data_IF_892346572466
#
_entry.id   IF_892346572466
#
_cell.length_a   1.000
_cell.length_b   1.000
_cell.length_c   1.000
_cell.angle_alpha   90.00
_cell.angle_beta   90.00
_cell.angle_gamma   90.00
#
_symmetry.space_group_name_H-M   'P 1'
#
loop_
_entity.id
_entity.type
_entity.pdbx_description
1 polymer ?
#
# COMPACT_ATOMS: atom_id res chain seq x y z
N UNK A 1 -54.68 -39.89 0.89
CA UNK A 1 -55.18 -40.61 1.85
C UNK A 1 -54.42 -42.14 1.61
N UNK A 2 -53.69 -42.63 2.58
CA UNK A 2 -53.05 -43.91 2.69
C UNK A 2 -51.56 -44.38 1.93
N UNK A 3 -50.86 -44.57 2.97
CA UNK A 3 -49.85 -45.22 3.55
C UNK A 3 -49.90 -46.84 3.49
N UNK A 4 -48.84 -46.97 2.55
CA UNK A 4 -48.12 -48.50 4.00
C UNK A 4 -46.62 -48.45 3.94
N UNK A 5 -45.72 -48.91 5.16
CA UNK A 5 -44.60 -49.27 4.31
C UNK A 5 -44.72 -50.71 4.77
N UNK A 6 -43.82 -51.17 4.53
CA UNK A 6 -42.65 -52.46 4.80
C UNK A 6 -41.33 -52.43 4.59
N UNK A 7 -41.16 -52.96 6.20
CA UNK A 7 -39.37 -52.83 6.03
C UNK A 7 -39.33 -54.24 6.86
N UNK A 8 -37.86 -54.83 6.12
CA UNK A 8 -36.96 -55.93 6.89
C UNK A 8 -35.95 -55.77 6.49
N UNK A 9 -34.20 -56.23 7.23
CA UNK A 9 -34.31 -56.80 8.34
C UNK A 9 -32.33 -56.75 8.29
N UNK A 10 -31.92 -56.39 9.65
CA UNK A 10 -30.45 -56.30 10.01
C UNK A 10 -29.91 -58.25 10.25
N UNK A 11 -28.84 -58.49 9.38
CA UNK A 11 -27.92 -59.09 10.14
C UNK A 11 -25.83 -58.98 10.21
N UNK A 12 -25.88 -58.68 11.44
CA UNK A 12 -24.00 -58.50 12.07
C UNK A 12 -23.71 -59.73 11.89
N UNK A 13 -22.87 -59.91 11.70
CA UNK A 13 -21.26 -61.01 12.00
C UNK A 13 -20.27 -60.21 12.63
N UNK A 14 -19.93 -60.86 14.19
CA UNK A 14 -18.88 -60.67 14.77
C UNK A 14 -18.27 -62.08 14.69
N UNK A 15 -16.81 -61.75 14.67
CA UNK A 15 -15.87 -62.68 15.25
C UNK A 15 -14.99 -62.98 15.74
N UNK A 16 -14.84 -63.11 17.09
CA UNK A 16 -13.44 -62.67 18.13
C UNK A 16 -12.21 -63.96 17.78
N UNK A 17 -11.69 -63.18 18.84
CA UNK A 17 -10.10 -63.17 18.93
C UNK A 17 -9.62 -65.01 19.80
N UNK A 18 -8.62 -65.62 19.39
CA UNK A 18 -7.81 -66.55 19.71
C UNK A 18 -6.69 -65.93 19.86
N UNK A 19 -6.11 -66.25 21.62
CA UNK A 19 -4.52 -65.52 22.64
C UNK A 19 -3.76 -66.16 22.19
N UNK A 20 -2.25 -66.94 22.14
CA UNK A 20 -1.80 -67.61 22.90
C UNK A 20 -0.30 -66.59 22.90
N UNK A 21 -0.41 -66.32 24.30
CA UNK A 21 1.13 -65.72 24.97
C UNK A 21 2.62 -65.77 25.05
N UNK A 22 3.40 -65.40 24.81
CA UNK A 22 4.92 -65.84 25.52
C UNK A 22 5.43 -64.22 26.32
N UNK A 23 5.69 -64.40 27.25
CA UNK A 23 6.12 -63.77 28.59
C UNK A 23 7.73 -63.24 28.21
N UNK A 24 7.99 -61.91 28.03
CA UNK A 24 9.53 -61.45 28.03
C UNK A 24 9.31 -60.33 29.16
N UNK A 25 9.62 -60.65 30.49
CA UNK A 25 9.99 -59.26 31.36
C UNK A 25 10.85 -58.14 30.77
N UNK A 26 10.49 -56.92 31.35
CA UNK A 26 11.81 -55.55 31.22
C UNK A 26 12.07 -55.40 32.43
N UNK A 27 13.55 -55.45 32.19
CA UNK A 27 14.01 -54.49 33.53
C UNK A 27 13.78 -53.32 33.80
N UNK A 28 13.90 -52.76 35.15
CA UNK A 28 13.70 -51.42 35.34
C UNK A 28 14.49 -50.25 35.48
N UNK A 29 14.25 -49.14 34.73
CA UNK A 29 15.34 -47.86 34.85
C UNK A 29 14.40 -47.06 35.28
N UNK A 30 15.04 -46.28 36.18
CA UNK A 30 14.43 -45.10 36.73
C UNK A 30 14.64 -44.04 35.79
N UNK A 31 13.34 -43.15 35.58
CA UNK A 31 13.23 -41.75 34.90
C UNK A 31 13.01 -41.20 35.94
N UNK A 32 13.63 -39.99 36.58
CA UNK A 32 13.97 -39.06 37.25
C UNK A 32 12.75 -38.40 36.05
N UNK A 33 11.83 -37.25 36.85
CA UNK A 33 10.68 -36.28 35.98
C UNK A 33 11.37 -34.92 36.76
N UNK A 34 11.84 -34.39 35.52
CA UNK A 34 11.70 -32.72 35.22
C UNK A 34 11.07 -32.39 34.57
N UNK A 35 10.58 -31.22 35.40
CA UNK A 35 9.20 -30.29 35.12
C UNK A 35 9.74 -29.73 33.81
N UNK A 36 8.72 -29.91 32.93
CA UNK A 36 8.60 -29.15 31.42
C UNK A 36 8.38 -27.86 31.84
N UNK A 37 9.36 -27.04 31.62
CA UNK A 37 9.32 -25.41 31.17
C UNK A 37 9.21 -25.32 30.10
N UNK A 38 7.26 -24.76 30.01
CA UNK A 38 6.90 -24.68 28.56
C UNK A 38 7.27 -23.28 28.27
N UNK A 39 8.01 -23.43 27.58
CA UNK A 39 9.11 -22.24 26.71
C UNK A 39 7.96 -21.94 25.41
N UNK A 40 8.16 -20.10 25.77
CA UNK A 40 6.75 -19.41 25.15
C UNK A 40 7.81 -19.31 23.80
N UNK A 41 6.89 -20.02 22.22
CA UNK A 41 7.24 -19.66 21.35
C UNK A 41 6.72 -18.35 20.94
N UNK A 42 7.66 -17.93 21.11
CA UNK A 42 7.52 -15.90 20.19
C UNK A 42 7.34 -16.09 18.59
N UNK A 43 6.06 -16.13 18.27
CA UNK A 43 6.27 -15.91 16.83
C UNK A 43 6.43 -14.76 16.41
N UNK A 44 7.66 -15.18 15.63
CA UNK A 44 8.06 -14.17 14.78
C UNK A 44 7.54 -13.84 13.73
N UNK A 45 6.61 -12.74 13.86
CA UNK A 45 6.00 -12.12 12.81
C UNK A 45 6.35 -11.25 11.53
N UNK A 46 6.54 -12.05 10.69
CA UNK A 46 7.14 -11.33 9.28
C UNK A 46 6.88 -9.95 8.88
N UNK A 47 7.91 -8.82 9.17
CA UNK A 47 7.76 -7.72 9.26
C UNK A 47 7.40 -6.99 11.05
N UNK A 48 7.59 -7.90 11.95
CA UNK A 48 7.65 -7.57 13.10
C UNK A 48 9.41 -7.03 13.15
N UNK A 49 9.43 -6.52 14.50
CA UNK A 49 10.73 -5.93 15.22
C UNK A 49 11.02 -6.80 15.80
N UNK A 50 12.25 -7.42 15.53
CA UNK A 50 13.03 -8.92 16.14
C UNK A 50 13.99 -7.84 17.33
N UNK A 51 14.11 -8.31 18.49
CA UNK A 51 15.21 -7.97 18.98
C UNK A 51 16.58 -8.52 18.17
N UNK A 52 17.74 -7.58 18.38
CA UNK A 52 18.85 -7.69 17.77
C UNK A 52 20.13 -7.42 18.81
N UNK A 53 21.07 -9.03 18.81
CA UNK A 53 22.02 -8.85 19.91
C UNK A 53 22.76 -7.71 19.82
N UNK A 54 23.02 -7.43 21.48
CA UNK A 54 23.57 -5.89 22.06
C UNK A 54 25.38 -6.28 20.78
N UNK A 55 25.93 -6.99 21.19
CA UNK A 55 27.03 -7.03 20.48
C UNK A 55 27.35 -7.25 18.93
N UNK A 56 26.31 -8.06 18.03
CA UNK A 56 25.91 -7.78 17.05
C UNK A 56 25.49 -6.25 16.42
N UNK A 57 24.40 -6.03 17.36
CA UNK A 57 24.40 -3.80 17.29
C UNK A 57 25.57 -3.10 16.98
N UNK A 58 26.56 -3.16 17.82
CA UNK A 58 27.60 -2.92 17.99
C UNK A 58 28.46 -2.28 16.89
N UNK A 59 28.36 -3.78 15.94
CA UNK A 59 29.24 -4.27 15.41
C UNK A 59 28.61 -3.43 13.69
N UNK A 60 27.53 -3.62 14.06
CA UNK A 60 26.75 -2.80 12.77
C UNK A 60 26.77 -1.75 12.81
N UNK A 61 26.59 -0.88 14.11
CA UNK A 61 26.91 0.88 14.71
C UNK A 61 27.79 1.28 13.99
N UNK A 62 28.96 0.45 14.36
CA UNK A 62 30.73 1.35 13.92
C UNK A 62 31.01 1.16 12.68
N UNK A 63 30.97 -0.12 11.96
CA UNK A 63 30.60 -0.18 10.55
C UNK A 63 30.30 1.33 9.92
N UNK A 64 28.93 1.13 10.32
CA UNK A 64 28.11 2.23 9.57
C UNK A 64 28.67 3.67 10.15
N UNK A 65 29.10 3.74 10.95
CA UNK A 65 29.62 4.95 11.69
C UNK A 65 30.87 5.36 10.92
N UNK A 66 31.85 4.39 10.54
CA UNK A 66 32.64 4.33 9.88
C UNK A 66 32.34 5.14 8.22
N UNK A 67 31.72 4.36 8.05
CA UNK A 67 31.38 4.80 6.32
C UNK A 67 30.93 6.25 6.47
N UNK A 68 30.49 7.08 7.43
CA UNK A 68 30.08 8.27 7.09
C UNK A 68 30.86 9.21 7.47
N UNK A 69 32.15 8.81 8.11
CA UNK A 69 33.45 9.56 8.70
C UNK A 69 34.07 10.20 7.62
N UNK A 70 33.38 9.78 6.25
CA UNK A 70 34.52 10.74 4.67
C UNK A 70 34.41 11.95 4.73
N UNK A 71 33.96 13.38 5.54
CA UNK A 71 34.07 14.60 5.22
C UNK A 71 34.18 15.33 6.78
N UNK A 72 33.65 16.64 7.01
CA UNK A 72 33.86 17.55 8.04
C UNK A 72 32.37 17.10 9.12
N UNK A 73 32.35 16.02 9.17
CA UNK A 73 31.00 15.75 10.29
C UNK A 73 31.87 15.13 11.74
N UNK A 74 31.56 15.45 12.62
CA UNK A 74 31.97 14.98 13.95
C UNK A 74 32.25 13.20 14.15
N UNK A 75 33.46 12.71 14.47
CA UNK A 75 33.33 11.58 14.79
C UNK A 75 33.00 10.89 15.96
N UNK A 76 31.65 9.91 16.37
CA UNK A 76 31.22 9.52 17.09
C UNK A 76 31.62 7.92 17.22
N UNK A 77 32.23 7.59 18.86
CA UNK A 77 32.84 6.25 18.78
C UNK A 77 31.77 5.49 19.68
N UNK A 78 31.37 4.24 19.77
CA UNK A 78 30.66 3.53 20.45
C UNK A 78 30.77 3.29 21.72
N UNK A 79 30.02 3.89 22.40
CA UNK A 79 30.59 3.49 24.01
C UNK A 79 29.58 1.94 24.57
N UNK A 80 28.71 2.05 24.37
CA UNK A 80 27.53 0.95 25.10
C UNK A 80 25.98 1.17 24.05
N UNK A 81 25.57 -0.04 23.77
CA UNK A 81 24.44 -0.67 23.47
C UNK A 81 23.95 -0.86 24.51
N UNK A 82 22.27 0.19 24.47
CA UNK A 82 21.51 -0.66 25.52
C UNK A 82 20.20 -1.10 25.01
N UNK A 83 20.07 -1.26 23.45
CA UNK A 83 18.69 -1.90 22.96
C UNK A 83 18.97 -1.31 21.48
N UNK A 84 18.71 -3.10 20.82
CA UNK A 84 19.21 -2.78 19.82
C UNK A 84 17.85 -3.50 18.87
N UNK A 85 16.76 -3.29 17.60
CA UNK A 85 15.72 -3.57 17.00
C UNK A 85 16.02 -3.80 15.40
N UNK A 86 15.77 -4.85 14.92
CA UNK A 86 15.98 -4.93 13.17
C UNK A 86 14.19 -5.05 12.83
N UNK A 87 13.86 -4.57 11.67
CA UNK A 87 12.69 -4.50 11.27
C UNK A 87 12.72 -4.91 9.28
N UNK A 88 12.09 -5.88 9.14
CA UNK A 88 12.23 -6.35 7.83
C UNK A 88 10.84 -5.34 6.93
N UNK A 89 11.13 -4.98 6.37
CA UNK A 89 9.98 -3.62 5.95
C UNK A 89 10.19 -3.69 4.08
N UNK A 90 10.22 -2.51 3.56
CA UNK A 90 10.85 -2.60 1.96
C UNK A 90 12.41 -2.11 2.17
N UNK A 91 13.25 -2.83 3.06
CA UNK A 91 14.62 -2.72 3.55
C UNK A 91 14.63 -3.17 4.39
N UNK A 92 15.82 -3.46 4.97
CA UNK A 92 16.28 -3.83 6.54
C UNK A 92 16.78 -2.45 7.39
N UNK A 93 15.42 -2.09 8.53
CA UNK A 93 15.41 -1.09 9.53
C UNK A 93 16.55 -1.76 10.72
N UNK A 94 17.66 -1.27 10.85
CA UNK A 94 17.80 -1.49 12.33
C UNK A 94 17.99 0.02 13.15
N UNK A 95 16.76 -0.35 14.06
CA UNK A 95 17.22 1.10 15.42
C UNK A 95 17.92 0.24 16.59
N UNK A 96 18.80 1.39 17.09
CA UNK A 96 19.88 1.34 17.94
C UNK A 96 19.82 2.34 19.33
N UNK A 97 19.66 2.17 20.26
CA UNK A 97 19.76 2.83 21.46
C UNK A 97 20.74 2.99 22.06
N UNK A 98 21.68 3.68 21.93
CA UNK A 98 23.26 3.71 22.41
C UNK A 98 23.47 5.14 22.73
N UNK A 99 25.04 4.77 23.27
CA UNK A 99 25.58 6.25 23.89
C UNK A 99 26.85 6.04 23.36
N UNK A 100 26.85 7.39 22.59
CA UNK A 100 27.84 8.00 21.68
C UNK A 100 29.04 8.98 22.12
N UNK A 101 30.34 8.63 22.05
CA UNK A 101 31.33 9.68 22.54
C UNK A 101 31.88 10.21 21.39
N UNK A 102 31.79 11.38 21.87
CA UNK A 102 32.52 12.37 20.80
C UNK A 102 33.56 12.70 20.28
N UNK A 103 34.43 13.40 19.42
CA UNK A 103 35.53 13.86 19.44
C UNK A 103 35.90 14.77 20.30
N UNK A 104 35.47 15.49 21.19
CA UNK A 104 35.22 16.26 22.78
C UNK A 104 35.93 15.43 23.98
N UNK A 105 35.28 14.28 23.51
CA UNK A 105 35.15 13.08 24.83
C UNK A 105 33.60 13.11 25.55
N UNK A 106 32.69 13.48 25.16
CA UNK A 106 31.77 13.64 25.93
C UNK A 106 30.59 12.62 25.35
N UNK A 107 30.07 11.87 26.15
CA UNK A 107 29.17 10.73 26.41
C UNK A 107 27.31 11.58 25.72
N UNK A 108 27.00 10.99 24.76
CA UNK A 108 25.77 11.40 24.44
C UNK A 108 25.22 10.26 23.99
N UNK A 109 23.29 9.91 24.85
CA UNK A 109 22.57 8.97 24.79
C UNK A 109 22.09 9.67 23.37
N UNK A 110 21.76 8.38 22.18
CA UNK A 110 21.56 8.35 21.06
C UNK A 110 20.81 7.48 20.27
N UNK A 111 19.25 7.75 20.01
CA UNK A 111 18.96 6.86 19.24
C UNK A 111 19.78 6.82 17.65
N UNK A 112 20.36 5.64 17.02
CA UNK A 112 20.41 5.84 15.79
C UNK A 112 19.60 4.83 14.86
N UNK A 113 19.55 4.76 13.21
CA UNK A 113 18.56 4.30 12.67
C UNK A 113 19.58 4.25 11.48
N UNK A 114 19.45 2.84 11.34
CA UNK A 114 20.40 1.99 10.11
C UNK A 114 19.40 1.74 9.39
N UNK A 115 19.31 2.38 8.00
CA UNK A 115 18.45 1.38 6.47
C UNK A 115 19.45 0.90 5.69
N UNK A 116 19.38 -0.37 5.68
CA UNK A 116 20.12 -1.26 4.57
C UNK A 116 18.62 -1.14 3.46
N UNK A 117 19.43 -1.34 1.85
CA UNK A 117 18.49 -1.47 1.08
C UNK A 117 19.20 -1.91 -0.32
N UNK A 118 19.54 -3.09 -0.25
CA UNK A 118 20.19 -4.20 -1.14
C UNK A 118 20.11 -4.01 -2.42
N UNK A 119 19.04 -3.49 -2.30
CA UNK A 119 18.80 -2.84 -4.89
C UNK A 119 18.88 -1.60 -4.86
N UNK A 120 19.49 -0.38 -3.75
CA UNK A 120 19.93 0.78 -4.25
C UNK A 120 21.58 0.86 -4.47
N UNK A 121 22.05 1.46 -5.61
CA UNK A 121 23.20 2.08 -5.31
C UNK A 121 24.03 2.46 -4.15
N UNK A 122 23.46 3.53 -3.53
CA UNK A 122 23.39 4.09 -2.45
C UNK A 122 22.20 3.78 -1.02
N UNK A 123 21.38 2.83 -1.03
CA UNK A 123 20.75 2.36 -0.23
C UNK A 123 21.10 1.72 1.15
N UNK A 124 22.32 2.65 1.64
CA UNK A 124 22.32 2.29 2.86
C UNK A 124 21.99 3.87 3.87
N UNK A 125 21.09 4.23 4.57
CA UNK A 125 21.03 5.57 5.14
C UNK A 125 21.25 5.69 6.29
N UNK A 126 21.70 6.01 7.02
CA UNK A 126 22.28 6.42 8.57
C UNK A 126 21.81 7.47 9.22
N UNK A 127 21.06 7.75 10.10
CA UNK A 127 20.48 9.08 11.25
C UNK A 127 20.38 8.51 12.26
N UNK A 128 21.49 9.47 12.74
CA UNK A 128 21.84 9.51 14.23
C UNK A 128 20.84 10.62 14.96
N UNK A 129 20.26 10.63 16.27
CA UNK A 129 20.01 12.05 16.73
C UNK A 129 20.14 11.55 18.19
N UNK A 130 20.99 12.55 18.48
CA UNK A 130 21.75 12.93 19.84
C UNK A 130 20.93 13.79 20.55
N UNK A 131 19.76 13.91 21.50
CA UNK A 131 19.30 15.21 22.03
C UNK A 131 20.20 15.93 23.22
N UNK A 132 20.58 16.93 22.95
CA UNK A 132 21.28 17.76 24.04
C UNK A 132 20.25 18.08 24.63
N UNK A 133 19.82 17.25 26.01
CA UNK A 133 19.55 17.55 27.40
C UNK A 133 19.35 16.60 28.05
N UNK A 134 19.89 16.41 29.44
CA UNK A 134 19.54 15.58 30.61
C UNK A 134 18.25 15.20 30.81
N UNK A 135 18.01 13.67 30.52
CA UNK A 135 16.90 12.93 30.56
C UNK A 135 16.50 13.33 32.23
N UNK A 136 15.52 13.95 32.45
CA UNK A 136 15.11 14.33 33.63
C UNK A 136 14.01 13.03 33.68
N UNK A 137 14.49 11.56 34.39
CA UNK A 137 13.61 10.44 34.90
C UNK A 137 12.48 11.50 35.54
N UNK A 138 10.97 11.77 34.68
CA UNK A 138 9.81 11.87 35.54
C UNK A 138 9.52 10.44 36.35
N UNK A 139 9.42 10.50 37.25
CA UNK A 139 8.77 9.26 38.25
C UNK A 139 7.40 9.77 37.95
N UNK A 140 6.31 9.01 37.44
CA UNK A 140 5.29 8.58 36.69
C UNK A 140 4.82 8.07 38.12
N UNK A 141 4.51 8.65 38.74
CA UNK A 141 3.68 8.15 40.07
C UNK A 141 2.41 7.17 40.03
N UNK A 142 3.07 5.67 40.43
CA UNK A 142 2.42 4.74 40.42
C UNK A 142 0.36 4.52 40.97
N UNK A 143 0.30 5.66 41.00
CA UNK A 143 -0.89 5.98 41.55
C UNK A 143 -2.62 6.30 40.49
N UNK A 144 -2.01 5.85 39.53
CA UNK A 144 -3.11 5.58 38.04
C UNK A 144 -2.95 4.49 37.91
N UNK A 145 -1.66 3.47 37.48
CA UNK A 145 -2.22 2.28 37.34
C UNK A 145 -2.65 1.04 38.40
N UNK A 146 -2.39 1.92 39.77
CA UNK A 146 -2.81 1.19 40.70
C UNK A 146 -4.01 1.57 41.20
N UNK A 147 -5.28 2.61 40.66
CA UNK A 147 -6.55 3.16 40.52
C UNK A 147 -7.08 1.87 39.34
N UNK A 148 -6.44 1.62 38.48
CA UNK A 148 -7.44 1.08 37.13
C UNK A 148 -7.03 -0.28 37.81
N UNK A 149 -6.11 -0.93 38.51
CA UNK A 149 -6.55 -2.11 38.69
C UNK A 149 -7.31 -2.67 39.56
N UNK A 150 -8.11 -1.59 40.17
CA UNK A 150 -9.17 -2.19 41.29
C UNK A 150 -10.51 -2.07 40.98
N UNK A 151 -10.41 -1.40 39.67
CA UNK A 151 -12.15 -1.27 38.73
C UNK A 151 -11.77 -2.08 38.54
N UNK A 152 -11.07 -3.48 37.65
CA UNK A 152 -11.32 -4.70 37.12
C UNK A 152 -11.57 -5.86 37.25
N UNK A 153 -12.50 -5.94 38.45
CA UNK A 153 -12.78 -7.38 38.72
C UNK A 153 -14.42 -7.19 37.97
N UNK A 154 -14.15 -8.43 37.54
CA UNK A 154 -15.17 -9.16 36.06
C UNK A 154 -15.75 -8.49 35.44
N UNK A 155 -14.88 -8.38 34.19
CA UNK A 155 -16.14 -8.90 33.21
C UNK A 155 -15.05 -8.71 31.71
N UNK A 156 -15.70 -10.08 30.86
CA UNK A 156 -14.86 -10.79 29.76
C UNK A 156 -14.34 -9.41 28.84
N UNK A 157 -13.14 -9.07 28.78
CA UNK A 157 -12.84 -7.31 28.63
C UNK A 157 -11.65 -7.82 27.08
N UNK A 158 -11.16 -8.44 27.00
CA UNK A 158 -9.88 -9.06 26.01
C UNK A 158 -9.55 -8.41 24.64
N UNK A 159 -10.09 -8.03 23.89
CA UNK A 159 -10.64 -7.51 22.46
C UNK A 159 -11.27 -5.94 22.53
N UNK A 160 -11.59 -5.05 23.82
CA UNK A 160 -11.87 -4.24 23.40
C UNK A 160 -10.64 -3.03 23.64
N UNK A 161 -10.09 -3.34 24.43
CA UNK A 161 -8.71 -2.73 24.08
C UNK A 161 -7.67 -2.55 23.52
N UNK A 162 -7.58 -4.16 22.64
CA UNK A 162 -6.29 -3.74 21.08
C UNK A 162 -7.03 -2.88 20.50
N UNK A 163 -8.34 -2.50 20.24
CA UNK A 163 -9.06 -1.90 18.73
C UNK A 163 -9.15 -0.38 19.06
N UNK A 164 -8.86 -0.10 20.66
CA UNK A 164 -8.58 1.23 21.25
C UNK A 164 -7.71 1.66 20.83
N UNK A 165 -6.16 0.56 21.70
CA UNK A 165 -4.80 0.73 20.96
C UNK A 165 -4.59 1.32 19.93
N UNK A 166 -4.94 0.28 18.73
CA UNK A 166 -4.12 0.58 17.58
C UNK A 166 -4.92 1.62 16.73
N UNK A 167 -6.57 2.36 17.49
CA UNK A 167 -7.30 3.39 17.07
C UNK A 167 -6.26 5.01 17.41
N UNK A 168 -5.57 5.00 18.92
CA UNK A 168 -4.32 5.83 19.28
C UNK A 168 -3.72 5.96 18.23
N UNK A 169 -2.95 4.57 18.11
CA UNK A 169 -1.93 5.05 17.50
C UNK A 169 -2.04 5.54 16.15
N UNK A 170 -3.37 4.70 15.38
CA UNK A 170 -3.95 5.54 14.10
C UNK A 170 -4.28 6.73 14.28
N UNK A 171 -4.47 7.54 15.36
CA UNK A 171 -4.34 9.25 15.57
C UNK A 171 -3.48 10.03 15.45
N UNK A 172 -2.85 9.21 16.26
CA UNK A 172 -1.00 9.96 16.10
C UNK A 172 -0.21 9.43 14.78
N UNK A 173 -0.41 8.64 14.07
CA UNK A 173 0.53 8.38 13.36
C UNK A 173 -0.34 9.29 12.21
N UNK A 174 -1.87 9.89 11.61
CA UNK A 174 -2.14 10.24 10.63
C UNK A 174 -2.99 11.73 11.11
N UNK A 175 -2.20 12.20 12.33
CA UNK A 175 -2.85 13.19 13.11
C UNK A 175 -4.32 13.69 12.71
N UNK A 176 -4.99 12.44 13.13
CA UNK A 176 -6.83 12.56 13.28
C UNK A 176 -6.87 13.22 14.45
N UNK A 177 -7.91 14.40 14.45
CA UNK A 177 -8.34 14.86 15.66
C UNK A 177 -9.71 15.10 15.07
N UNK A 178 -10.58 15.09 16.59
CA UNK A 178 -11.63 14.79 15.94
C UNK A 178 -12.10 16.24 17.46
N UNK A 179 -13.90 16.50 16.90
CA UNK A 179 -13.97 17.64 17.26
C UNK A 179 -15.12 17.14 18.77
N UNK A 180 -15.39 16.06 18.66
CA UNK A 180 -16.29 15.91 19.64
C UNK A 180 -16.02 14.51 20.24
N UNK A 181 -16.17 13.73 21.68
CA UNK A 181 -16.23 12.60 21.90
C UNK A 181 -17.20 11.89 20.99
N UNK A 182 -18.34 12.17 20.69
CA UNK A 182 -19.39 11.76 19.74
C UNK A 182 -19.01 11.46 18.20
N UNK A 183 -18.40 12.10 17.43
CA UNK A 183 -17.11 11.90 16.48
C UNK A 183 -16.32 10.96 16.96
N UNK A 184 -15.20 11.29 17.96
CA UNK A 184 -14.48 9.94 18.09
C UNK A 184 -15.23 8.80 18.27
N UNK A 185 -16.01 8.32 19.09
CA UNK A 185 -17.01 7.60 19.58
C UNK A 185 -17.10 6.89 17.89
N UNK A 186 -18.03 7.76 17.60
CA UNK A 186 -18.31 7.47 15.83
C UNK A 186 -17.25 6.65 14.76
N UNK A 187 -16.12 7.86 14.69
CA UNK A 187 -14.91 7.18 13.92
C UNK A 187 -14.11 5.91 14.28
N UNK A 188 -14.11 5.71 15.44
CA UNK A 188 -13.82 4.57 16.30
C UNK A 188 -14.57 3.26 15.99
N UNK A 189 -15.73 3.16 15.79
CA UNK A 189 -16.77 2.16 15.93
C UNK A 189 -16.36 1.76 13.68
N UNK A 190 -16.30 3.03 13.17
CA UNK A 190 -16.10 3.04 11.99
C UNK A 190 -14.61 2.20 11.66
N UNK A 191 -13.84 2.26 12.39
CA UNK A 191 -12.18 1.79 12.54
C UNK A 191 -12.39 0.68 12.64
N UNK A 192 -13.38 0.00 13.56
CA UNK A 192 -13.51 -1.20 14.16
C UNK A 192 -13.53 -1.78 12.73
N UNK A 193 -14.82 -1.60 12.11
CA UNK A 193 -15.51 -2.41 10.99
C UNK A 193 -14.63 -2.09 9.92
N UNK A 194 -13.76 -1.24 9.70
CA UNK A 194 -12.29 -1.34 8.56
C UNK A 194 -11.69 -2.23 9.01
N UNK A 195 -11.70 -2.72 10.12
CA UNK A 195 -10.02 -3.61 10.42
C UNK A 195 -10.81 -5.48 10.08
N UNK A 196 -12.08 -5.12 10.35
CA UNK A 196 -12.84 -6.44 10.24
C UNK A 196 -12.30 -6.94 8.60
N UNK A 197 -12.57 -5.80 7.68
CA UNK A 197 -12.44 -5.44 6.36
C UNK A 197 -10.84 -6.13 5.84
N UNK A 198 -10.22 -5.73 6.70
CA UNK A 198 -8.90 -5.88 6.69
C UNK A 198 -8.13 -6.74 6.90
N UNK A 199 -8.76 -7.99 7.53
CA UNK A 199 -8.63 -9.27 8.30
C UNK A 199 -9.09 -10.01 7.21
N UNK A 200 -10.15 -9.70 6.35
CA UNK A 200 -11.11 -10.89 5.40
C UNK A 200 -10.36 -10.68 4.56
N UNK A 201 -9.80 -9.59 3.93
CA UNK A 201 -8.58 -9.22 2.94
C UNK A 201 -7.49 -9.89 2.73
N UNK A 202 -6.82 -10.14 4.01
CA UNK A 202 -5.27 -9.99 4.14
C UNK A 202 -5.89 -11.82 4.53
N UNK A 203 -7.14 -12.57 5.08
CA UNK A 203 -7.37 -14.14 4.55
C UNK A 203 -7.18 -14.56 3.29
N UNK A 204 -8.03 -13.83 2.59
CA UNK A 204 -9.03 -14.38 0.97
C UNK A 204 -7.09 -14.45 0.34
N UNK A 205 -6.47 -13.38 0.35
CA UNK A 205 -5.10 -13.12 -0.67
C UNK A 205 -4.29 -14.23 -0.23
N UNK A 206 -4.05 -14.87 0.80
CA UNK A 206 -3.55 -15.91 1.19
C UNK A 206 -2.11 -15.54 1.13
N UNK A 207 -1.28 -13.99 1.75
CA UNK A 207 -0.30 -13.82 1.19
C UNK A 207 0.81 -13.00 0.14
N UNK A 208 -0.67 -13.08 -1.19
CA UNK A 208 0.32 -12.57 -1.90
C UNK A 208 0.11 -11.31 -2.11
N UNK A 209 -0.80 -10.52 -1.65
CA UNK A 209 -1.03 -9.18 -0.91
C UNK A 209 -0.91 -8.54 0.96
N UNK A 210 -0.55 -7.87 1.31
CA UNK A 210 -1.22 -7.28 2.55
C UNK A 210 -1.50 -5.94 2.69
N UNK A 211 -2.45 -6.35 3.20
CA UNK A 211 -3.45 -5.01 3.60
C UNK A 211 -3.56 -4.60 5.12
N UNK A 212 -3.50 -3.40 5.27
CA UNK A 212 -3.37 -2.63 7.13
C UNK A 212 -3.80 -1.65 7.33
N UNK A 213 -4.02 -1.00 8.28
CA UNK A 213 -4.68 0.36 8.82
C UNK A 213 -4.16 1.44 7.60
N UNK A 214 -4.55 2.51 6.94
CA UNK A 214 -4.27 3.08 6.37
C UNK A 214 -4.49 4.65 6.41
N UNK A 215 -4.76 5.74 6.19
CA UNK A 215 -5.14 7.09 6.03
C UNK A 215 -6.63 6.41 6.24
N UNK A 216 -7.19 6.05 5.48
CA UNK A 216 -8.76 5.98 5.53
C UNK A 216 -9.78 5.08 6.25
N UNK A 217 -8.74 4.10 7.23
CA UNK A 217 -9.40 3.30 8.33
C UNK A 217 -9.94 3.57 9.12
N UNK A 218 -10.40 5.16 9.17
CA UNK A 218 -11.72 6.08 10.00
C UNK A 218 -12.50 6.11 9.17
N UNK A 219 -12.74 6.23 7.81
CA UNK A 219 -13.65 6.41 6.26
C UNK A 219 -14.66 5.63 6.25
N UNK A 220 -16.17 5.82 6.27
CA UNK A 220 -17.10 5.00 6.02
C UNK A 220 -16.97 4.98 4.28
N UNK A 221 -17.65 4.04 3.56
CA UNK A 221 -17.60 4.14 2.00
C UNK A 221 -18.11 4.95 1.73
N UNK A 222 -18.92 5.50 1.88
CA UNK A 222 -19.70 7.06 1.62
C UNK A 222 -18.25 7.66 1.29
N UNK A 223 -17.85 8.26 1.99
CA UNK A 223 -16.81 9.12 2.25
C UNK A 223 -15.45 8.69 1.93
N UNK A 224 -14.95 7.50 1.59
CA UNK A 224 -14.24 7.24 0.61
C UNK A 224 -14.95 7.11 -0.63
N UNK A 225 -15.83 6.87 -0.77
CA UNK A 225 -15.99 6.88 -2.33
C UNK A 225 -16.00 8.48 -2.71
N UNK A 226 -16.36 9.53 -2.05
CA UNK A 226 -16.42 10.84 -2.54
C UNK A 226 -14.51 10.99 -2.86
N UNK A 227 -13.70 10.36 -2.62
CA UNK A 227 -12.57 10.22 -2.95
C UNK A 227 -11.71 9.52 -4.50
N UNK A 228 -12.81 8.62 -4.77
CA UNK A 228 -12.65 7.73 -5.81
C UNK A 228 -13.06 8.29 -7.13
N UNK A 229 -14.65 9.47 -7.17
CA UNK A 229 -14.56 10.50 -7.63
C UNK A 229 -14.66 9.83 -9.39
N UNK A 230 -14.57 8.64 -10.18
CA UNK A 230 -14.96 8.76 -11.70
C UNK A 230 -16.10 8.00 -11.95
N UNK A 231 -16.70 8.72 -12.53
CA UNK A 231 -18.36 8.09 -12.86
C UNK A 231 -17.98 7.24 -14.00
N UNK A 232 -19.56 6.62 -13.99
CA UNK A 232 -19.66 5.36 -14.57
C UNK A 232 -19.78 5.74 -16.09
N UNK A 233 -18.85 5.52 -16.95
CA UNK A 233 -19.02 5.47 -18.32
C UNK A 233 -19.98 4.99 -19.49
N UNK A 234 -20.42 5.97 -20.38
CA UNK A 234 -21.50 5.73 -21.26
C UNK A 234 -21.03 4.41 -22.62
N UNK A 235 -21.26 3.66 -22.57
CA UNK A 235 -20.67 2.41 -23.78
C UNK A 235 -21.18 3.38 -25.05
N UNK A 236 -22.29 3.39 -25.40
CA UNK A 236 -22.00 4.10 -26.24
C UNK A 236 -21.82 5.15 -27.08
N UNK A 237 -20.91 6.30 -26.13
CA UNK A 237 -20.31 6.97 -26.76
C UNK A 237 -18.62 6.66 -26.43
N UNK A 238 -18.95 5.55 -25.57
CA UNK A 238 -17.36 4.59 -25.60
C UNK A 238 -16.92 4.54 -27.39
N UNK A 239 -18.05 3.61 -27.67
CA UNK A 239 -18.08 3.38 -29.01
C UNK A 239 -17.50 4.02 -29.98
N UNK A 240 -18.04 5.14 -29.70
CA UNK A 240 -17.38 6.38 -30.49
C UNK A 240 -16.08 6.86 -31.15
N UNK A 241 -15.26 6.53 -29.60
CA UNK A 241 -13.91 6.85 -29.84
C UNK A 241 -13.45 5.95 -30.48
N UNK A 242 -12.22 6.19 -31.27
CA UNK A 242 -11.20 5.69 -31.87
C UNK A 242 -10.61 4.44 -31.06
N UNK A 243 -10.40 3.27 -31.96
CA UNK A 243 -9.67 2.39 -31.33
C UNK A 243 -7.94 2.66 -31.41
N UNK A 244 -7.06 2.30 -30.54
CA UNK A 244 -5.68 1.95 -30.65
C UNK A 244 -5.17 0.64 -31.55
N UNK A 245 -4.35 1.36 -32.23
CA UNK A 245 -3.76 0.80 -33.03
C UNK A 245 -2.43 -0.39 -32.22
N UNK A 246 -2.75 -1.18 -31.93
CA UNK A 246 -2.18 -2.43 -31.44
C UNK A 246 -0.39 -2.72 -31.87
N UNK A 247 0.79 -2.19 -31.98
CA UNK A 247 2.20 -2.48 -32.32
C UNK A 247 2.25 -4.25 -32.14
N UNK A 248 2.70 -4.98 -32.86
CA UNK A 248 3.08 -6.40 -32.93
C UNK A 248 4.28 -6.09 -32.44
N UNK A 249 4.24 -6.68 -30.66
CA UNK A 249 6.34 -6.36 -30.27
C UNK A 249 6.04 -7.64 -29.42
N UNK A 250 6.97 -7.98 -29.14
CA UNK A 250 7.15 -9.37 -28.23
C UNK A 250 7.19 -8.68 -26.70
N UNK A 251 6.75 -9.18 -25.80
CA UNK A 251 6.67 -8.67 -24.46
C UNK A 251 7.25 -9.46 -23.61
N UNK A 252 8.56 -8.59 -23.21
CA UNK A 252 9.65 -8.73 -21.87
C UNK A 252 8.80 -9.28 -20.99
N UNK A 253 9.50 -10.16 -19.70
CA UNK A 253 8.92 -10.48 -18.79
C UNK A 253 8.38 -9.56 -17.72
N UNK A 254 9.41 -8.64 -17.89
CA UNK A 254 8.65 -7.57 -16.55
C UNK A 254 9.37 -5.77 -17.75
N UNK A 255 8.54 -5.16 -17.43
CA UNK A 255 8.47 -3.78 -17.85
C UNK A 255 8.29 -2.78 -17.31
N UNK A 256 8.82 -1.54 -16.61
CA UNK A 256 9.05 -0.15 -15.99
C UNK A 256 9.48 0.70 -16.08
N UNK A 257 8.30 1.82 -16.50
CA UNK A 257 8.71 3.56 -17.00
C UNK A 257 9.23 4.37 -16.00
N UNK A 258 9.04 3.85 -14.95
CA UNK A 258 9.76 4.37 -13.73
C UNK A 258 11.20 4.50 -13.75
N UNK A 259 11.79 3.11 -14.76
CA UNK A 259 13.13 2.69 -14.44
C UNK A 259 13.64 4.31 -15.61
N UNK A 260 13.14 4.09 -16.93
CA UNK A 260 13.31 5.09 -18.16
C UNK A 260 13.06 6.99 -17.37
N UNK A 261 12.51 7.22 -15.98
CA UNK A 261 12.45 8.11 -15.86
C UNK A 261 11.24 9.00 -16.44
N UNK A 262 10.66 8.58 -17.00
CA UNK A 262 9.16 9.21 -17.42
C UNK A 262 7.73 9.29 -17.02
N UNK A 263 7.84 8.72 -15.37
CA UNK A 263 6.93 8.47 -14.52
C UNK A 263 7.40 10.10 -13.77
N UNK A 264 6.33 11.05 -13.29
CA UNK A 264 6.44 12.20 -12.75
C UNK A 264 5.97 11.52 -11.17
N UNK A 265 6.80 11.99 -10.28
CA UNK A 265 6.72 11.76 -8.81
C UNK A 265 4.86 11.41 -8.36
N UNK A 266 4.68 10.53 -7.67
CA UNK A 266 2.91 10.33 -6.52
C UNK A 266 3.18 11.85 -6.19
N UNK A 267 1.45 12.38 -6.81
CA UNK A 267 0.49 13.32 -6.52
C UNK A 267 -0.39 12.81 -5.61
N UNK A 268 -1.01 13.79 -4.71
CA UNK A 268 -2.14 13.91 -4.31
C UNK A 268 -3.28 14.17 -4.33
N UNK A 269 -4.26 14.28 -4.00
CA UNK A 269 -5.67 14.95 -4.75
C UNK A 269 -6.37 14.87 -3.29
N UNK A 270 -5.81 14.31 -2.38
CA UNK A 270 -6.46 15.08 -1.02
C UNK A 270 -8.20 14.15 -0.64
N UNK A 271 -8.86 15.65 -0.66
CA UNK A 271 -10.13 14.94 -0.17
C UNK A 271 -11.26 14.97 -1.74
N UNK A 272 -10.77 15.91 -2.59
CA UNK A 272 -11.29 15.97 -3.82
C UNK A 272 -11.40 15.09 -4.78
N UNK A 273 -12.88 14.30 -5.26
CA UNK A 273 -12.77 13.45 -5.96
C UNK A 273 -11.98 13.59 -7.54
N UNK A 274 -10.90 13.76 -7.86
CA UNK A 274 -10.12 14.29 -9.01
C UNK A 274 -9.40 13.64 -9.71
N UNK A 275 -9.54 11.68 -9.29
CA UNK A 275 -8.46 10.93 -9.79
C UNK A 275 -8.69 11.05 -11.60
N UNK A 276 -9.40 10.86 -11.95
CA UNK A 276 -9.52 11.11 -12.97
C UNK A 276 -8.62 12.20 -14.15
N UNK A 277 -8.42 13.61 -13.16
CA UNK A 277 -7.97 14.38 -14.11
C UNK A 277 -6.05 14.13 -13.73
N UNK A 278 -6.13 13.33 -12.58
CA UNK A 278 -4.74 12.48 -11.81
C UNK A 278 -4.11 11.56 -13.12
N UNK A 279 -5.34 10.70 -13.61
CA UNK A 279 -4.95 9.66 -14.73
C UNK A 279 -4.81 9.99 -15.87
N UNK A 280 -5.50 11.43 -16.40
CA UNK A 280 -4.87 11.50 -17.93
C UNK A 280 -3.92 12.66 -17.56
N UNK A 281 -3.31 13.39 -16.65
CA UNK A 281 -1.99 14.53 -16.71
C UNK A 281 -1.12 13.38 -16.35
N UNK A 282 -1.13 12.70 -15.62
CA UNK A 282 -0.14 11.07 -15.25
C UNK A 282 0.26 10.47 -17.01
N UNK A 283 -1.07 10.33 -17.55
CA UNK A 283 -0.72 9.52 -18.76
C UNK A 283 0.00 10.98 -20.03
N UNK A 284 -0.58 11.81 -20.14
CA UNK A 284 0.17 13.02 -20.84
C UNK A 284 1.58 13.32 -20.31
N UNK A 285 1.58 13.41 -19.21
CA UNK A 285 3.29 13.52 -18.78
C UNK A 285 4.31 12.45 -19.28
N UNK A 286 3.59 11.30 -18.94
CA UNK A 286 4.33 10.13 -19.59
C UNK A 286 4.24 10.07 -21.14
N UNK A 287 3.88 10.22 -21.87
CA UNK A 287 3.48 10.32 -23.42
C UNK A 287 4.45 11.45 -23.78
N UNK A 288 4.40 12.58 -23.21
CA UNK A 288 5.47 13.88 -23.48
C UNK A 288 6.66 13.67 -23.35
N UNK A 289 7.26 12.88 -22.18
CA UNK A 289 8.28 12.29 -21.72
C UNK A 289 9.05 11.25 -22.40
N UNK A 290 8.37 10.08 -22.82
CA UNK A 290 8.54 9.57 -23.71
C UNK A 290 8.83 10.03 -25.59
N UNK A 291 7.84 10.92 -25.81
CA UNK A 291 8.44 11.58 -27.37
C UNK A 291 9.41 12.73 -27.24
N UNK A 292 9.76 13.07 -25.72
CA UNK A 292 10.57 14.48 -26.10
C UNK A 292 11.85 14.81 -25.25
N UNK A 293 11.96 13.46 -24.22
CA UNK A 293 12.58 12.92 -23.41
C UNK A 293 12.82 14.01 -21.90
N UNK A 294 11.86 14.61 -22.18
CA UNK A 294 11.75 15.58 -21.11
C UNK A 294 10.57 15.34 -19.96
N UNK A 295 10.61 15.20 -18.96
CA UNK A 295 9.87 14.85 -17.56
C UNK A 295 9.38 16.10 -17.30
N UNK A 296 7.80 16.47 -17.64
CA UNK A 296 7.51 17.60 -17.31
C UNK A 296 6.04 17.15 -16.64
N UNK A 297 5.42 18.29 -15.63
CA UNK A 297 4.80 17.85 -14.61
C UNK A 297 3.40 19.19 -15.00
N UNK A 298 2.33 18.29 -15.32
CA UNK A 298 0.89 19.62 -16.35
C UNK A 298 -0.17 19.72 -14.99
N UNK A 299 -0.59 20.56 -15.03
CA UNK A 299 -1.96 21.08 -13.84
C UNK A 299 -2.92 20.22 -13.95
N UNK A 300 -3.32 19.32 -12.85
CA UNK A 300 -4.57 18.55 -12.99
C UNK A 300 -5.47 19.91 -12.46
N UNK A 301 -5.19 21.35 -11.56
CA UNK A 301 -5.84 22.03 -11.15
C UNK A 301 -6.81 22.87 -12.36
N UNK A 302 -6.20 22.81 -13.64
CA UNK A 302 -6.60 23.48 -14.83
C UNK A 302 -7.81 22.80 -15.50
N UNK A 303 -7.72 21.41 -15.03
CA UNK A 303 -8.99 20.60 -15.68
C UNK A 303 -9.87 20.66 -14.65
N UNK A 304 -9.85 21.23 -13.02
CA UNK A 304 -10.88 20.84 -12.11
C UNK A 304 -11.67 22.10 -12.46
N UNK A 305 -10.97 23.40 -12.94
CA UNK A 305 -11.70 24.76 -13.09
C UNK A 305 -12.38 24.99 -14.28
N UNK A 306 -11.56 24.45 -15.66
CA UNK A 306 -11.32 24.81 -17.12
C UNK A 306 -12.72 23.27 -17.79
N UNK A 307 -12.34 22.22 -17.32
CA UNK A 307 -13.35 21.48 -17.85
C UNK A 307 -14.74 21.88 -17.51
N UNK A 308 -15.56 21.93 -18.49
CA UNK A 308 -17.41 22.31 -18.48
C UNK A 308 -17.99 20.90 -18.53
N UNK A 309 -17.56 19.49 -18.76
CA UNK A 309 -18.20 18.78 -18.56
C UNK A 309 -18.14 18.24 -17.65
N UNK A 310 -17.22 17.81 -17.06
CA UNK A 310 -16.52 16.91 -15.84
C UNK A 310 -17.15 17.94 -14.63
N UNK A 311 -17.12 17.62 -13.34
CA UNK A 311 -17.49 18.26 -12.30
C UNK A 311 -16.14 18.51 -10.90
N UNK A 312 -15.15 18.31 -11.63
CA UNK A 312 -14.09 18.73 -10.72
C UNK A 312 -13.99 17.75 -9.39
N UNK A 313 -14.45 18.38 -8.25
CA UNK A 313 -14.61 17.36 -7.30
C UNK A 313 -15.12 16.31 -6.89
N UNK A 314 -16.63 16.77 -7.58
CA UNK A 314 -17.73 16.02 -7.50
C UNK A 314 -17.29 14.50 -8.71
N UNK A 315 -16.18 14.66 -9.54
CA UNK A 315 -15.60 13.42 -10.42
C UNK A 315 -16.15 13.58 -11.85
N UNK A 316 -15.64 12.98 -12.59
CA UNK A 316 -15.41 12.83 -13.87
C UNK A 316 -14.96 11.73 -14.54
N UNK A 317 -14.80 11.98 -15.38
CA UNK A 317 -14.39 10.86 -17.11
C UNK A 317 -12.84 11.11 -17.35
N UNK A 318 -11.97 9.88 -17.41
CA UNK A 318 -10.39 10.49 -18.08
C UNK A 318 -11.31 11.14 -19.45
N UNK A 319 -12.12 9.77 -20.73
CA UNK A 319 -12.51 10.56 -22.06
C UNK A 319 -12.73 11.98 -21.65
N UNK A 320 -13.43 12.61 -20.88
CA UNK A 320 -14.00 13.88 -20.83
C UNK A 320 -12.94 15.11 -20.65
N UNK A 321 -12.06 14.67 -19.70
CA UNK A 321 -11.17 15.18 -19.79
C UNK A 321 -9.43 15.47 -21.00
N UNK A 322 -9.80 14.01 -21.68
CA UNK A 322 -8.55 14.25 -23.09
C UNK A 322 -9.28 15.31 -23.44
N UNK A 323 -10.83 15.46 -23.97
CA UNK A 323 -11.55 16.48 -24.71
C UNK A 323 -11.86 17.52 -24.51
N UNK A 324 -11.92 17.61 -23.19
CA UNK A 324 -11.33 19.29 -22.45
C UNK A 324 -9.96 19.87 -22.86
N UNK A 325 -8.67 19.09 -22.59
CA UNK A 325 -7.20 19.43 -22.95
C UNK A 325 -7.75 19.89 -24.36
N UNK A 326 -8.20 18.89 -25.65
CA UNK A 326 -7.80 19.61 -27.02
C UNK A 326 -8.97 20.52 -27.29
N UNK A 327 -10.04 20.75 -26.54
CA UNK A 327 -11.09 22.42 -26.45
C UNK A 327 -10.34 23.35 -25.74
N UNK A 328 -9.60 23.37 -25.03
CA UNK A 328 -9.20 24.42 -24.12
C UNK A 328 -7.62 24.71 -24.79
N UNK A 329 -6.79 23.72 -25.69
CA UNK A 329 -5.94 24.06 -26.65
C UNK A 329 -4.58 23.66 -25.92
N UNK A 330 -4.61 22.85 -25.13
CA UNK A 330 -3.39 22.08 -24.14
C UNK A 330 -3.28 22.80 -22.68
N UNK A 331 -2.13 21.99 -22.20
CA UNK A 331 -1.82 22.29 -20.63
C UNK A 331 -0.87 23.71 -20.11
N UNK A 332 -1.05 23.54 -19.02
CA UNK A 332 0.00 24.71 -18.50
C UNK A 332 0.70 23.98 -16.96
N UNK A 333 2.03 23.91 -16.93
CA UNK A 333 2.48 23.30 -16.02
C UNK A 333 1.48 23.29 -14.57
N UNK A 334 2.19 22.01 -14.02
CA UNK A 334 1.98 21.82 -12.30
C UNK A 334 2.43 23.56 -11.28
N UNK A 335 3.65 23.76 -11.48
CA UNK A 335 3.98 25.46 -11.16
C UNK A 335 2.96 25.92 -11.80
N UNK A 336 3.20 26.74 -12.69
CA UNK A 336 2.47 27.98 -13.24
C UNK A 336 0.58 27.75 -12.60
N UNK A 337 0.09 27.00 -12.91
CA UNK A 337 -1.54 26.36 -12.15
C UNK A 337 -1.57 25.32 -11.59
N UNK A 338 -1.18 25.82 -9.78
CA UNK A 338 -1.01 24.55 -8.60
C UNK A 338 -2.50 24.22 -8.23
N UNK A 339 -1.97 22.46 -7.99
CA UNK A 339 -3.03 22.21 -7.41
C UNK A 339 -4.22 22.38 -5.65
N UNK A 340 -5.09 22.77 -6.03
CA UNK A 340 -5.79 23.23 -4.74
C UNK A 340 -7.04 22.25 -4.35
N UNK A 341 -6.91 21.51 -5.05
CA UNK A 341 -8.12 20.25 -4.34
C UNK A 341 -9.76 20.62 -4.27
N UNK A 342 -10.17 21.57 -5.43
CA UNK A 342 -11.34 22.37 -4.95
C UNK A 342 -11.96 23.30 -6.59
N UNK A 343 -12.92 23.26 -7.09
CA UNK A 343 -12.98 23.76 -8.04
C UNK A 343 -13.07 25.39 -7.88
N UNK A 344 -11.81 26.18 -8.83
CA UNK A 344 -11.90 27.83 -8.56
C UNK A 344 -12.13 28.22 -9.76
N UNK A 345 -12.13 29.57 -10.23
CA UNK A 345 -12.21 29.96 -11.32
C UNK A 345 -11.63 29.87 -12.11
N UNK A 346 -11.65 29.27 -13.89
CA UNK A 346 -10.80 28.92 -14.73
C UNK A 346 -10.02 30.44 -14.41
N UNK A 347 -8.44 29.91 -14.57
CA UNK A 347 -7.68 30.80 -15.09
C UNK A 347 -6.48 30.55 -16.27
N UNK A 348 -6.90 29.81 -16.89
CA UNK A 348 -6.42 29.06 -18.21
C UNK A 348 -5.82 30.39 -18.93
N UNK A 349 -4.52 30.46 -19.12
CA UNK A 349 -3.07 31.25 -20.29
C UNK A 349 -2.82 30.52 -21.11
N UNK A 350 -3.72 31.00 -22.43
CA UNK A 350 -2.86 30.40 -23.60
C UNK A 350 -1.58 30.74 -24.24
N UNK A 351 -0.79 31.92 -23.64
CA UNK A 351 0.75 31.90 -24.06
C UNK A 351 1.31 30.98 -23.11
N UNK A 352 0.64 30.05 -21.73
CA UNK A 352 1.69 28.73 -20.41
C UNK A 352 1.50 27.67 -21.08
N UNK A 353 0.93 27.32 -22.49
CA UNK A 353 0.75 26.04 -22.99
C UNK A 353 2.01 25.05 -22.98
N UNK A 354 2.00 24.01 -22.56
CA UNK A 354 3.65 23.12 -22.51
C UNK A 354 3.05 22.10 -23.51
N UNK A 355 1.77 21.25 -23.34
CA UNK A 355 1.70 20.63 -24.02
C UNK A 355 0.12 20.31 -24.60
N UNK A 356 0.11 20.22 -25.74
CA UNK A 356 -0.81 19.95 -26.91
C UNK A 356 -1.78 18.41 -27.06
N UNK A 357 -2.99 18.12 -26.69
CA UNK A 357 -3.34 16.58 -27.04
C UNK A 357 -4.59 17.42 -28.33
N UNK A 358 -5.00 16.17 -29.15
CA UNK A 358 -5.03 16.11 -30.16
C UNK A 358 -6.17 15.26 -30.55
N UNK A 359 -6.94 14.84 -28.99
CA UNK A 359 -7.75 13.45 -29.05
C UNK A 359 -7.20 12.38 -28.12
N UNK A 360 -7.70 10.81 -28.09
CA UNK A 360 -7.39 10.14 -27.41
C UNK A 360 -7.89 8.88 -27.84
N UNK A 361 -7.39 7.48 -27.46
CA UNK A 361 -7.60 6.07 -28.26
C UNK A 361 -7.93 5.34 -26.83
N UNK A 362 -9.01 4.56 -27.32
CA UNK A 362 -9.83 3.25 -26.23
C UNK A 362 -8.63 1.98 -26.87
N UNK A 363 -8.10 1.07 -25.73
CA UNK A 363 -7.51 0.34 -25.83
C UNK A 363 -8.40 -0.89 -25.80
N UNK A 364 -8.10 -2.20 -26.41
CA UNK A 364 -9.00 -3.35 -26.40
C UNK A 364 -9.18 -4.02 -25.62
N UNK A 365 -10.23 -4.53 -24.45
CA UNK A 365 -10.32 -4.93 -23.29
C UNK A 365 -9.65 -6.44 -23.61
N UNK A 366 -7.79 -6.34 -23.36
CA UNK A 366 -7.17 -7.20 -23.78
C UNK A 366 -5.70 -6.88 -23.06
N UNK A 367 -5.60 -7.71 -22.21
CA UNK A 367 -4.08 -7.13 -21.09
C UNK A 367 -2.94 -7.15 -21.81
N UNK A 368 -2.90 -8.32 -22.79
CA UNK A 368 -1.78 -8.74 -23.53
C UNK A 368 -1.24 -7.49 -24.45
N UNK A 369 -2.51 -7.14 -25.46
CA UNK A 369 -2.69 -5.57 -25.71
C UNK A 369 -2.17 -4.62 -25.30
N UNK A 370 -2.84 -3.93 -23.85
CA UNK A 370 -2.20 -3.26 -23.62
C UNK A 370 -0.62 -3.25 -22.77
N UNK A 371 -0.05 -4.31 -22.90
CA UNK A 371 1.49 -4.54 -22.61
C UNK A 371 1.95 -3.99 -23.93
N UNK A 372 1.41 -4.81 -24.46
CA UNK A 372 1.93 -4.24 -26.28
C UNK A 372 1.70 -2.32 -26.55
N UNK A 373 1.06 -2.19 -25.89
CA UNK A 373 0.79 -0.09 -26.08
C UNK A 373 1.46 0.42 -24.96
N UNK A 374 1.86 -0.64 -23.71
CA UNK A 374 2.26 0.42 -22.47
C UNK A 374 4.17 0.59 -23.17
N UNK A 375 4.18 -0.16 -23.54
CA UNK A 375 5.86 -0.64 -24.51
C UNK A 375 6.17 0.27 -25.70
N UNK A 376 5.34 0.04 -26.57
CA UNK A 376 5.38 1.14 -27.82
C UNK A 376 4.89 2.67 -27.47
N UNK A 377 4.43 2.82 -26.38
CA UNK A 377 3.54 4.20 -26.52
C UNK A 377 3.83 5.03 -25.19
N UNK A 378 3.56 4.37 -23.95
CA UNK A 378 3.93 4.95 -22.88
C UNK A 378 2.65 4.68 -21.72
N UNK A 379 3.21 5.42 -20.43
CA UNK A 379 2.02 4.79 -19.43
C UNK A 379 0.21 4.83 -19.65
N UNK A 380 -0.54 3.96 -19.22
CA UNK A 380 -1.95 4.20 -19.30
C UNK A 380 -3.35 4.48 -18.50
N UNK A 381 -3.46 5.26 -18.72
CA UNK A 381 -5.02 5.95 -17.74
C UNK A 381 -6.02 4.85 -17.86
N UNK A 382 -6.18 4.03 -16.77
CA UNK A 382 -7.15 3.47 -16.47
C UNK A 382 -8.34 3.60 -15.72
N UNK A 383 -9.43 3.19 -15.70
CA UNK A 383 -10.55 2.94 -14.95
C UNK A 383 -10.58 1.21 -13.55
N UNK A 384 -10.63 1.91 -12.53
CA UNK A 384 -10.31 0.72 -11.60
C UNK A 384 -11.62 0.38 -10.69
N UNK A 385 -12.17 -0.17 -10.48
CA UNK A 385 -12.44 -0.70 -9.11
C UNK A 385 -11.51 -0.50 -7.32
N UNK A 386 -11.71 0.65 -7.34
CA UNK A 386 -10.81 0.74 -5.91
C UNK A 386 -11.28 0.71 -4.27
N UNK A 387 -12.04 -0.29 -4.55
CA UNK A 387 -13.19 -0.73 -2.77
C UNK A 387 -11.50 -1.68 -2.32
N UNK A 388 -10.97 -2.58 -2.96
CA UNK A 388 -9.90 -3.20 -2.15
C UNK A 388 -8.40 -2.51 -2.53
N UNK A 389 -8.47 -1.11 -2.94
CA UNK A 389 -7.33 -0.24 -2.57
C UNK A 389 -7.09 0.56 -1.53
N UNK A 390 -8.42 0.59 -0.64
CA UNK A 390 -8.43 1.51 0.41
C UNK A 390 -7.55 1.08 1.96
N UNK A 391 -7.10 0.08 2.15
CA UNK A 391 -6.37 -0.83 2.80
C UNK A 391 -5.14 -1.44 2.37
N UNK A 392 -4.50 -0.84 1.30
CA UNK A 392 -3.57 -1.59 0.34
C UNK A 392 -2.26 -1.68 1.12
N UNK A 393 -1.24 -1.89 1.52
CA UNK A 393 -0.07 -2.12 1.68
C UNK A 393 0.85 -2.47 1.40
N UNK A 394 1.11 -3.59 0.38
CA UNK A 394 1.99 -3.80 -0.44
C UNK A 394 1.74 -5.57 -1.07
N UNK A 395 2.22 -5.85 -2.00
CA UNK A 395 2.34 -7.13 -2.74
C UNK A 395 1.63 -7.61 -3.71
N UNK A 396 1.46 -8.02 -4.02
CA UNK A 396 0.25 -9.02 -5.58
C UNK A 396 -0.86 -8.86 -5.03
N UNK A 397 -1.93 -8.07 -5.39
CA UNK A 397 -3.53 -8.01 -5.06
C UNK A 397 -4.31 -8.79 -5.96
N UNK A 398 -4.90 -9.68 -5.67
CA UNK A 398 -5.92 -10.23 -6.25
C UNK A 398 -7.08 -10.50 -5.13
N UNK A 399 -7.47 -9.69 -5.33
CA UNK A 399 -9.29 -9.46 -4.58
C UNK A 399 -10.49 -10.56 -4.68
N UNK A 400 -11.38 -10.92 -4.14
CA UNK A 400 -12.28 -11.53 -4.44
C UNK A 400 -13.58 -10.95 -5.03
N UNK A 401 -13.71 -11.36 -6.18
CA UNK A 401 -14.46 -10.49 -7.13
C UNK A 401 -15.69 -9.52 -6.71
N UNK A 402 -16.57 -9.72 -5.63
CA UNK A 402 -17.39 -8.84 -5.44
C UNK A 402 -16.47 -7.42 -4.85
N UNK A 403 -15.50 -7.63 -3.61
CA UNK A 403 -14.75 -6.35 -3.65
C UNK A 403 -14.02 -6.19 -4.84
N UNK A 404 -13.93 -6.37 -5.65
CA UNK A 404 -13.35 -6.17 -7.34
C UNK A 404 -13.96 -6.46 -8.47
N UNK A 405 -15.40 -5.46 -8.43
CA UNK A 405 -16.53 -5.90 -9.78
C UNK A 405 -15.63 -5.19 -10.89
N UNK A 406 -15.27 -5.64 -12.18
CA UNK A 406 -15.37 -5.04 -12.96
C UNK A 406 -16.22 -3.96 -13.92
N UNK A 407 -17.53 -4.17 -13.24
CA UNK A 407 -18.82 -3.55 -14.29
C UNK A 407 -19.02 -2.20 -12.73
N UNK A 408 -18.10 -2.21 -11.66
CA UNK A 408 -18.55 -0.89 -11.39
C UNK A 408 -17.16 -0.13 -10.66
N UNK A 409 -16.17 0.03 -11.71
CA UNK A 409 -15.16 0.81 -11.57
C UNK A 409 -15.10 2.27 -10.96
N UNK A 410 -14.85 2.97 -10.37
CA UNK A 410 -14.75 3.97 -9.38
C UNK A 410 -13.70 4.84 -9.61
N UNK A 411 -12.77 4.81 -9.62
CA UNK A 411 -11.48 5.49 -9.97
C UNK A 411 -10.54 5.20 -10.47
N UNK A 412 -9.71 6.23 -11.37
CA UNK A 412 -9.03 6.51 -12.44
C UNK A 412 -7.64 6.41 -11.83
N UNK A 413 -6.98 5.71 -12.22
CA UNK A 413 -5.18 5.63 -11.99
C UNK A 413 -4.82 5.31 -13.33
N UNK A 414 -3.06 5.51 -13.43
CA UNK A 414 -2.32 5.09 -14.53
C UNK A 414 -1.30 3.54 -14.10
N UNK A 415 -1.50 3.18 -15.64
CA UNK A 415 -0.24 1.79 -15.58
C UNK A 415 0.89 2.43 -16.01
N UNK A 416 1.76 1.74 -15.69
CA UNK A 416 3.10 2.11 -15.89
C UNK A 416 4.23 1.85 -15.79
N UNK A 417 3.82 0.15 -15.65
CA UNK A 417 4.45 -1.43 -16.01
C UNK A 417 3.86 -2.27 -15.58
N UNK A 418 4.41 -3.27 -15.52
CA UNK A 418 4.07 -5.01 -15.00
C UNK A 418 5.28 -5.73 -14.96
N UNK A 419 4.97 -7.10 -14.35
CA UNK A 419 6.13 -7.61 -13.67
C UNK A 419 5.60 -8.96 -13.28
N UNK A 420 6.41 -9.78 -12.95
CA UNK A 420 5.87 -11.01 -11.72
C UNK A 420 6.55 -11.56 -10.75
N UNK A 421 5.81 -11.62 -9.86
CA UNK A 421 6.38 -12.38 -8.27
C UNK A 421 6.03 -13.99 -8.57
N UNK A 422 7.08 -14.04 -7.77
CA UNK A 422 7.77 -16.08 -7.27
C UNK A 422 7.17 -15.60 -5.90
N UNK A 423 5.87 -16.61 -5.21
CA UNK A 423 5.72 -17.01 -3.91
C UNK A 423 5.83 -18.37 -3.73
N UNK A 424 7.54 -18.83 -3.47
CA UNK A 424 7.50 -19.71 -3.24
C UNK A 424 6.99 -20.55 -2.05
N UNK A 425 6.50 -20.10 -1.37
CA UNK A 425 6.04 -20.67 -0.28
C UNK A 425 4.19 -21.33 -0.21
N UNK A 426 3.87 -20.63 -1.78
CA UNK A 426 2.93 -20.98 -2.31
C UNK A 426 2.57 -21.67 -3.73
N UNK A 427 4.20 -21.97 -4.13
CA UNK A 427 4.09 -22.69 -5.59
C UNK A 427 3.23 -21.40 -6.59
N UNK A 428 3.39 -20.31 -6.23
CA UNK A 428 2.44 -19.48 -7.45
C UNK A 428 3.30 -18.79 -8.16
N UNK A 429 3.44 -18.12 -9.50
CA UNK A 429 3.80 -17.00 -9.73
C UNK A 429 2.89 -16.25 -10.43
N UNK A 430 2.70 -14.91 -9.38
CA UNK A 430 2.14 -13.75 -10.05
C UNK A 430 2.04 -12.85 -10.77
N UNK A 431 1.69 -12.86 -12.41
CA UNK A 431 1.88 -11.66 -13.46
C UNK A 431 1.12 -10.69 -12.40
N UNK A 432 1.66 -9.18 -12.59
CA UNK A 432 0.89 -7.90 -12.06
C UNK A 432 1.15 -6.69 -12.81
N UNK A 433 0.36 -6.04 -12.87
CA UNK A 433 0.10 -4.03 -12.99
C UNK A 433 1.01 -3.61 -12.25
N UNK A 434 1.61 -2.31 -12.58
CA UNK A 434 1.91 -1.51 -11.60
C UNK A 434 1.11 -0.07 -11.77
N UNK A 435 0.66 -0.06 -11.02
CA UNK A 435 -0.48 1.10 -11.00
C UNK A 435 0.07 2.34 -10.38
N UNK A 436 0.10 3.53 -10.38
CA UNK A 436 0.40 4.66 -9.94
C UNK A 436 -0.84 5.49 -9.18
N UNK A 437 -0.70 5.65 -8.31
CA UNK A 437 -2.14 5.65 -7.95
C UNK A 437 -2.07 7.50 -7.04
N UNK A 438 -3.17 7.98 -6.97
CA UNK A 438 -3.26 9.66 -5.89
C UNK A 438 -3.38 9.91 -4.96
N UNK A 439 -2.88 9.29 -3.88
CA UNK A 439 -3.41 9.27 -2.45
C UNK A 439 -2.28 9.68 -2.08
N UNK A 440 -1.46 10.11 -2.57
CA UNK A 440 0.30 10.69 -2.43
C UNK A 440 1.08 9.27 -1.86
N UNK A 441 2.30 9.66 -1.63
CA UNK A 441 3.62 8.40 -1.44
C UNK A 441 3.52 7.76 -0.35
N UNK A 442 2.47 7.97 0.88
CA UNK A 442 2.37 7.27 1.73
C UNK A 442 1.61 5.56 1.73
N UNK A 443 0.81 5.93 0.80
CA UNK A 443 -0.22 5.06 0.65
C UNK A 443 0.51 4.14 -0.18
N UNK A 444 -0.03 2.53 0.13
CA UNK A 444 0.45 1.60 -0.73
C UNK A 444 1.78 1.43 -0.71
N UNK A 445 2.21 0.71 -1.88
CA UNK A 445 3.91 0.43 -2.07
C UNK A 445 4.06 2.00 -2.76
N UNK A 446 4.75 3.13 -1.46
CA UNK A 446 4.84 4.35 -2.00
C UNK A 446 4.63 4.99 -2.85
N UNK A 447 2.97 4.96 -2.83
CA UNK A 447 2.38 5.25 -3.74
C UNK A 447 1.51 4.40 -5.04
N UNK A 448 2.36 3.47 -5.21
CA UNK A 448 1.60 2.35 -6.00
C UNK A 448 1.24 1.31 -5.57
N UNK A 449 0.41 0.48 -6.67
CA UNK A 449 -0.58 -0.68 -6.57
C UNK A 449 0.07 -2.23 -7.77
N UNK A 450 -0.28 -2.89 -6.80
CA UNK A 450 0.37 -4.23 -8.09
C UNK A 450 -0.86 -5.01 -8.06
N UNK A 451 -1.79 -4.78 -8.60
CA UNK A 451 -2.81 -5.88 -8.99
C UNK A 451 -2.31 -6.86 -9.67
N UNK A 452 -3.02 -8.14 -9.41
CA UNK A 452 -2.82 -9.09 -10.86
C UNK A 452 -3.24 -8.97 -12.21
N UNK A 453 -2.28 -9.51 -12.70
CA UNK A 453 -2.32 -9.00 -14.50
C UNK A 453 -3.60 -10.87 -15.44
N UNK A 454 -3.70 -10.73 -16.10
CA UNK A 454 -3.96 -11.76 -16.88
C UNK A 454 -6.14 -12.47 -16.79
N UNK A 455 -6.36 -11.35 -15.97
CA UNK A 455 -7.79 -11.64 -15.62
C UNK A 455 -9.20 -10.72 -15.69
N UNK A 456 -8.36 -9.51 -16.02
CA UNK A 456 -9.09 -8.31 -15.98
C UNK A 456 -9.42 -8.21 -14.32
N UNK A 457 -8.47 -8.11 -13.36
CA UNK A 457 -8.92 -8.07 -12.01
C UNK A 457 -9.52 -6.61 -11.44
N UNK A 458 -10.38 -6.23 -10.84
CA UNK A 458 -10.74 -4.81 -10.61
C UNK A 458 -11.26 -4.18 -11.91
N UNK A 459 -10.80 -4.81 -12.89
CA UNK A 459 -11.70 -3.95 -14.40
C UNK A 459 -10.81 -3.21 -15.09
N UNK A 460 -9.35 -4.08 -14.95
CA UNK A 460 -8.33 -2.88 -15.49
C UNK A 460 -8.71 -2.35 -16.69
N UNK A 461 -8.61 -3.39 -17.62
CA UNK A 461 -8.93 -3.67 -19.31
C UNK A 461 -10.32 -2.86 -19.18
N UNK A 462 -11.29 -2.08 -18.60
CA UNK A 462 -12.16 -2.09 -18.91
C UNK A 462 -12.56 -0.38 -19.56
N UNK A 463 -11.67 0.36 -18.82
CA UNK A 463 -11.76 1.94 -19.17
C UNK A 463 -9.84 2.26 -19.65
N UNK A 464 -9.30 1.05 -20.48
CA UNK A 464 -7.93 1.61 -20.85
C UNK A 464 -7.84 2.74 -21.97
N UNK A 465 -7.34 3.70 -21.91
CA UNK A 465 -7.19 4.98 -22.76
C UNK A 465 -6.07 5.55 -22.64
N UNK A 466 -5.25 6.19 -23.97
CA UNK A 466 -4.35 6.71 -23.46
C UNK A 466 -4.67 8.19 -24.57
N UNK A 467 -4.29 9.30 -24.71
CA UNK A 467 -3.89 10.98 -25.33
C UNK A 467 -3.28 10.41 -26.30
N UNK A 468 -3.53 11.08 -27.57
CA UNK A 468 -3.03 11.20 -28.73
C UNK A 468 -2.19 12.86 -28.88
N UNK A 469 -0.84 12.78 -28.52
CA UNK A 469 -0.54 13.82 -28.44
C UNK A 469 -0.35 14.74 -29.90
N UNK A 470 -0.41 16.00 -29.95
CA UNK A 470 -0.45 17.02 -31.15
C UNK A 470 0.96 16.92 -31.51
N UNK A 471 1.29 17.05 -32.68
CA UNK A 471 2.89 17.05 -33.12
C UNK A 471 3.14 19.16 -33.12
N UNK A 472 3.87 19.45 -33.02
CA UNK A 472 4.20 20.37 -32.38
C UNK A 472 4.06 21.46 -33.83
#
# INVERSE_FOLDING_TARGET
MRIYAVGATVALLTFALCVHGQEVEPAAVEVEEEPMIRAKRSANLVGGTTSLDNDEAKEVLTTSLEKIAGGDTPTYKVSKVHKASRQVVSGTLTKIDCDLLDSDGEEHRCEVQIWSRSWLPDGNEVTVNCPKKQLVKKRYSRSLEYAEKKTHKKQNHHSLNKVEHLFSKFQIKYKRRYHTTMERQMRMRIFKQNLKIIQDLNANERGSAKYGITEFADLTSTEYKQRTGMWQRDEAKAALTPKAEIPDIELPKEFDWREKGVISPVKNQGQCGSCWAFSVTGNVEGLHAVRTGKLEQYSEQELLDCDTTDSACNGGLPDNAYDAIEKIGGLELENEYPYHARKEQCRFNKSKIHVKVKGHVDLPKNETAMAQWLIANGPISIGINANAMQFYRGGVSHPWHPLCSRKNLDHGVLIVGYGVSDYPMFNKTLPYWIIKNSWGSKWGEQGYYRVYRGDNTCGVSEMASSAVLADD
#
